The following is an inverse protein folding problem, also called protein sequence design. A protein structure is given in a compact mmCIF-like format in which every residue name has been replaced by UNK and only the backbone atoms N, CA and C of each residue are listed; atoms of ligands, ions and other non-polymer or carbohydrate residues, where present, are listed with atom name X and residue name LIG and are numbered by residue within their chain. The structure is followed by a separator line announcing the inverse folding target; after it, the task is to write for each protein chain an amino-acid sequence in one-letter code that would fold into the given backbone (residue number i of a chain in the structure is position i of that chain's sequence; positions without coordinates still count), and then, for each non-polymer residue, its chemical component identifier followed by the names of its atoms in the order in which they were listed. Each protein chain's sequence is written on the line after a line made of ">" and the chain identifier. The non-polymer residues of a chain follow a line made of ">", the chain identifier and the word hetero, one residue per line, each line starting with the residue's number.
data_IF_815306931658
#
_entry.id   IF_815306931658
#
_cell.length_a   1.000
_cell.length_b   1.000
_cell.length_c   1.000
_cell.angle_alpha   90.00
_cell.angle_beta   90.00
_cell.angle_gamma   90.00
#
_symmetry.space_group_name_H-M   'P 1'
#
loop_
_entity.id
_entity.type
_entity.pdbx_description
1 polymer ?
#
# COMPACT_ATOMS: atom_id res chain seq x y z
N UNK A 1 18.22 17.69 2.91
CA UNK A 1 17.75 16.54 3.04
C UNK A 1 15.61 16.32 3.13
N UNK A 2 15.35 16.24 4.43
CA UNK A 2 13.79 16.29 4.16
C UNK A 2 12.94 17.23 3.96
N UNK A 3 13.11 18.44 3.99
CA UNK A 3 12.52 19.73 3.46
C UNK A 3 12.80 19.87 2.01
N UNK A 4 13.87 19.01 1.40
CA UNK A 4 14.12 19.38 -0.04
C UNK A 4 13.74 18.34 -1.13
N UNK A 5 13.32 17.39 -0.35
CA UNK A 5 12.09 16.28 -0.84
C UNK A 5 11.37 16.58 -0.67
N UNK A 6 10.58 17.43 0.21
CA UNK A 6 9.33 17.73 0.16
C UNK A 6 8.39 16.79 1.27
N UNK A 7 9.54 16.71 2.46
CA UNK A 7 8.96 15.57 3.33
C UNK A 7 8.91 14.29 3.00
N UNK A 8 8.97 13.80 1.49
CA UNK A 8 8.46 12.62 1.05
C UNK A 8 9.54 11.70 2.25
N UNK A 9 10.64 11.66 2.36
CA UNK A 9 12.14 10.97 2.18
C UNK A 9 11.62 10.36 4.52
N UNK A 10 11.86 9.41 4.82
CA UNK A 10 11.77 8.95 5.97
C UNK A 10 13.24 8.72 6.50
N UNK A 11 13.11 7.85 7.49
CA UNK A 11 14.53 7.52 8.29
C UNK A 11 15.49 6.35 6.91
N UNK A 12 15.15 5.69 6.36
CA UNK A 12 15.47 5.37 5.55
C UNK A 12 16.43 5.54 3.95
N UNK A 13 15.03 6.79 3.86
CA UNK A 13 15.90 7.44 2.45
C UNK A 13 17.00 8.62 2.76
N UNK A 14 16.38 9.41 3.79
CA UNK A 14 17.72 10.26 4.32
C UNK A 14 18.82 9.54 5.14
N UNK A 15 18.74 8.29 5.49
CA UNK A 15 19.85 7.56 5.74
C UNK A 15 20.98 7.45 4.53
N UNK A 16 20.13 6.98 3.24
CA UNK A 16 20.83 6.73 1.64
C UNK A 16 21.62 7.75 1.33
N UNK A 17 20.78 9.05 1.50
CA UNK A 17 21.18 10.62 1.02
C UNK A 17 22.51 10.77 1.74
N UNK A 18 22.51 10.44 3.05
CA UNK A 18 23.70 10.80 4.09
C UNK A 18 24.74 10.08 3.37
N UNK A 19 24.89 8.54 3.18
CA UNK A 19 25.50 7.91 2.54
C UNK A 19 26.11 8.57 1.40
N UNK A 20 25.25 8.75 0.25
CA UNK A 20 25.35 9.09 -0.53
C UNK A 20 26.62 10.64 -0.68
N UNK A 21 26.16 11.17 0.19
CA UNK A 21 26.99 12.73 0.71
C UNK A 21 28.23 12.29 1.65
N UNK A 22 28.51 10.79 1.63
CA UNK A 22 29.88 10.30 2.14
C UNK A 22 29.76 10.56 4.45
N UNK A 23 28.43 10.35 4.55
CA UNK A 23 28.50 10.67 6.03
C UNK A 23 27.56 9.50 6.39
N UNK A 24 28.22 8.76 6.87
CA UNK A 24 27.79 7.24 7.84
C UNK A 24 27.01 7.08 8.90
N UNK A 25 25.42 7.17 8.64
CA UNK A 25 24.70 7.33 10.04
C UNK A 25 23.69 5.87 9.68
N UNK A 26 23.82 4.96 11.50
CA UNK A 26 22.85 4.48 11.19
C UNK A 26 21.37 4.63 11.05
N UNK A 27 20.13 4.31 10.08
CA UNK A 27 19.61 4.85 10.36
C UNK A 27 18.63 4.72 11.18
N UNK A 28 18.44 3.43 12.61
CA UNK A 28 17.70 4.46 14.04
C UNK A 28 18.22 5.17 14.09
N UNK A 29 19.33 6.02 14.14
CA UNK A 29 20.04 7.18 15.02
C UNK A 29 19.14 8.53 13.81
N UNK A 30 18.72 8.24 12.83
CA UNK A 30 18.52 9.32 12.08
C UNK A 30 16.50 9.12 12.25
N UNK A 31 16.48 7.93 12.91
CA UNK A 31 14.77 7.69 12.70
C UNK A 31 14.67 8.14 14.24
N UNK A 32 15.69 8.21 15.41
CA UNK A 32 15.39 8.91 16.61
C UNK A 32 15.11 10.25 16.67
N UNK A 33 15.90 11.18 15.83
CA UNK A 33 16.19 12.13 15.31
C UNK A 33 15.17 12.84 15.30
N UNK A 34 14.84 12.37 13.42
CA UNK A 34 13.40 12.32 13.21
C UNK A 34 12.28 12.46 14.17
N UNK A 35 12.21 11.40 14.68
CA UNK A 35 10.99 11.31 16.12
C UNK A 35 10.87 12.57 16.88
N UNK A 36 12.53 12.97 17.47
CA UNK A 36 12.54 13.72 18.69
C UNK A 36 12.24 15.09 18.03
N UNK A 37 12.12 15.52 16.58
CA UNK A 37 12.05 16.71 15.51
C UNK A 37 10.61 16.79 15.51
N UNK A 38 9.63 15.45 15.67
CA UNK A 38 8.12 15.74 15.00
C UNK A 38 8.25 15.46 13.67
N UNK A 39 9.05 15.15 12.88
CA UNK A 39 9.43 14.75 11.62
C UNK A 39 8.41 13.79 10.84
N UNK A 40 7.35 13.46 10.22
CA UNK A 40 7.27 12.21 9.36
C UNK A 40 7.04 12.57 8.17
N UNK A 41 7.36 11.46 7.25
CA UNK A 41 7.64 11.24 6.40
C UNK A 41 6.14 11.26 5.39
N UNK A 42 5.90 11.94 4.80
CA UNK A 42 4.59 12.04 3.50
C UNK A 42 4.81 10.44 3.09
N UNK A 43 3.74 9.71 3.66
CA UNK A 43 3.63 8.48 2.60
C UNK A 43 3.49 8.92 1.30
N UNK A 44 3.61 7.56 0.73
CA UNK A 44 2.73 7.56 -1.03
C UNK A 44 1.77 8.04 -0.69
N UNK A 45 1.17 8.90 -2.04
CA UNK A 45 -0.63 8.60 -2.23
C UNK A 45 -0.76 7.33 -2.80
N UNK A 46 -1.02 6.57 -1.49
CA UNK A 46 -1.67 4.93 -2.11
C UNK A 46 -3.02 5.39 -2.87
N UNK A 47 -2.99 5.22 -4.34
CA UNK A 47 -4.33 5.30 -5.18
C UNK A 47 -5.09 4.16 -5.20
N UNK A 48 -6.04 3.90 -4.33
CA UNK A 48 -7.64 2.83 -4.32
C UNK A 48 -7.19 1.81 -5.40
N UNK A 49 -6.54 1.21 -5.99
CA UNK A 49 -7.02 0.21 -6.83
C UNK A 49 -8.34 -0.65 -6.04
N UNK A 50 -9.30 -0.05 -7.49
CA UNK A 50 -10.98 -0.57 -7.42
C UNK A 50 -10.41 -2.05 -7.74
N UNK A 51 -11.13 -2.98 -6.73
CA UNK A 51 -10.92 -4.24 -7.20
C UNK A 51 -12.18 -4.32 -8.40
N UNK A 52 -11.94 -4.91 -9.19
CA UNK A 52 -12.71 -5.07 -10.60
C UNK A 52 -14.56 -5.10 -10.24
N UNK A 53 -15.56 -4.17 -10.00
CA UNK A 53 -16.83 -4.26 -9.89
C UNK A 53 -17.74 -4.54 -11.32
N UNK A 54 -16.50 -4.63 -11.95
CA UNK A 54 -17.00 -4.61 -13.37
C UNK A 54 -16.97 -5.80 -14.22
N UNK A 55 -16.97 -7.23 -13.95
CA UNK A 55 -17.51 -8.47 -13.87
C UNK A 55 -18.40 -8.08 -14.79
N UNK A 56 -19.15 -7.79 -15.58
CA UNK A 56 -20.20 -8.94 -16.13
C UNK A 56 -20.02 -10.18 -15.92
N UNK A 57 -20.99 -10.70 -14.93
CA UNK A 57 -21.22 -12.22 -14.96
C UNK A 57 -20.90 -12.49 -16.22
N UNK A 58 -19.42 -13.13 -16.59
CA UNK A 58 -19.64 -13.75 -18.04
C UNK A 58 -20.16 -14.89 -17.83
N UNK A 59 -21.79 -15.08 -18.14
CA UNK A 59 -22.17 -16.32 -17.82
C UNK A 59 -21.54 -17.39 -18.85
N UNK A 60 -20.94 -18.33 -18.42
CA UNK A 60 -20.35 -19.17 -18.95
C UNK A 60 -21.42 -20.08 -19.26
N UNK A 61 -21.61 -20.36 -20.66
CA UNK A 61 -22.69 -21.03 -21.03
C UNK A 61 -22.51 -22.59 -20.29
N UNK A 62 -23.93 -23.09 -19.59
CA UNK A 62 -24.23 -24.04 -18.65
C UNK A 62 -24.19 -25.39 -19.65
N UNK A 63 -22.92 -25.80 -20.16
CA UNK A 63 -21.89 -27.18 -20.71
C UNK A 63 -22.85 -28.31 -20.27
N UNK A 64 -23.35 -28.32 -18.66
CA UNK A 64 -24.44 -29.37 -18.33
C UNK A 64 -26.03 -29.28 -18.74
N UNK A 65 -25.83 -28.25 -18.86
CA UNK A 65 -27.49 -27.79 -18.70
C UNK A 65 -28.43 -28.09 -17.47
N UNK A 66 -27.63 -28.03 -16.40
CA UNK A 66 -27.62 -28.42 -15.08
C UNK A 66 -28.65 -27.04 -14.13
N UNK A 67 -30.26 -26.68 -14.25
CA UNK A 67 -31.03 -25.62 -13.63
C UNK A 67 -31.28 -26.20 -12.48
N UNK A 68 -30.41 -25.37 -10.90
CA UNK A 68 -30.99 -25.64 -10.00
C UNK A 68 -31.65 -24.56 -9.72
N UNK A 69 -32.98 -24.78 -9.05
CA UNK A 69 -34.28 -24.33 -8.68
C UNK A 69 -34.49 -24.42 -7.04
N UNK A 70 -34.51 -23.49 -6.39
CA UNK A 70 -34.78 -24.21 -4.79
C UNK A 70 -35.86 -23.06 -4.98
N UNK A 71 -36.79 -24.14 -4.28
CA UNK A 71 -38.26 -23.31 -3.57
C UNK A 71 -38.24 -22.83 -2.36
N UNK A 72 -37.25 -22.61 -1.75
CA UNK A 72 -36.80 -22.29 -0.21
C UNK A 72 -35.08 -22.56 0.65
N UNK A 73 -35.11 -22.58 1.31
CA UNK A 73 -34.06 -21.82 2.10
C UNK A 73 -33.71 -23.38 2.76
N UNK A 74 -32.20 -24.23 2.79
CA UNK A 74 -32.30 -25.23 3.23
C UNK A 74 -32.83 -25.47 4.46
N UNK A 75 -33.27 -26.79 5.07
CA UNK A 75 -33.64 -26.58 6.45
C UNK A 75 -32.40 -27.81 7.09
N UNK A 76 -32.20 -27.60 7.78
CA UNK A 76 -31.38 -28.22 8.91
C UNK A 76 -32.39 -29.28 9.42
#
# INVERSE_FOLDING_TARGET
>A
IFYEHKERYGSVRITQELCRRGIHVNHKRVGRLLHQLGLYAKGSRYQYKYYNRRRSSLTRPNLVNQCFQATGKNKL
#
